data_IF_309950467308
#
_entry.id   IF_309950467308
#
_cell.length_a   1.000
_cell.length_b   1.000
_cell.length_c   1.000
_cell.angle_alpha   90.00
_cell.angle_beta   90.00
_cell.angle_gamma   90.00
#
_symmetry.space_group_name_H-M   'P 1'
#
loop_
_entity.id
_entity.type
_entity.pdbx_description
1 polymer ?
#
# COMPACT_ATOMS: atom_id res chain seq x y z
N UNK A 1 -4.79 -23.60 -10.22
CA UNK A 1 -4.04 -24.86 -10.73
C UNK A 1 -4.21 -25.33 -9.12
N UNK A 2 -4.52 -26.18 -9.47
CA UNK A 2 -5.11 -27.89 -8.23
C UNK A 2 -4.04 -28.63 -8.51
N UNK A 3 -2.84 -28.67 -7.41
CA UNK A 3 -1.75 -29.31 -7.08
C UNK A 3 -2.30 -30.63 -6.75
N UNK A 4 -3.19 -30.81 -5.68
CA UNK A 4 -3.49 -31.65 -5.03
C UNK A 4 -5.00 -31.18 -4.57
N UNK A 5 -6.08 -32.37 -3.82
CA UNK A 5 -7.09 -31.86 -3.35
C UNK A 5 -7.44 -31.04 -1.98
N UNK A 6 -6.11 -30.36 -1.61
CA UNK A 6 -5.83 -29.70 -0.24
C UNK A 6 -4.82 -28.34 -1.19
N UNK A 7 -3.97 -28.64 -2.01
CA UNK A 7 -3.08 -27.55 -1.89
C UNK A 7 -3.93 -26.75 -3.83
N UNK A 8 -4.28 -25.79 -3.11
CA UNK A 8 -4.36 -24.86 -4.74
C UNK A 8 -3.20 -23.86 -4.95
N UNK A 9 -2.52 -23.48 -6.28
CA UNK A 9 -2.12 -22.34 -6.90
C UNK A 9 -2.08 -21.74 -7.90
N UNK A 10 -2.14 -20.51 -7.60
CA UNK A 10 -2.78 -19.72 -8.59
C UNK A 10 -1.35 -18.43 -8.68
N UNK A 11 -0.67 -18.91 -9.80
CA UNK A 11 0.29 -17.96 -10.83
C UNK A 11 -0.75 -16.98 -11.51
N UNK A 12 -0.56 -15.70 -11.43
CA UNK A 12 -0.58 -15.05 -12.68
C UNK A 12 0.24 -13.75 -13.02
N UNK A 13 0.11 -13.43 -14.42
CA UNK A 13 0.80 -12.58 -14.86
C UNK A 13 0.29 -11.48 -15.21
N UNK A 14 -0.10 -9.58 -15.00
CA UNK A 14 -0.21 -8.86 -15.98
C UNK A 14 0.82 -7.91 -16.65
N UNK A 15 0.45 -7.43 -17.70
CA UNK A 15 1.54 -6.58 -17.90
C UNK A 15 0.41 -4.92 -18.55
N UNK A 16 0.70 -4.10 -18.39
CA UNK A 16 0.53 -2.65 -18.31
C UNK A 16 1.37 -1.90 -19.23
N UNK A 17 0.54 -1.33 -20.36
CA UNK A 17 1.09 -0.20 -21.28
C UNK A 17 0.35 0.95 -21.02
N UNK A 18 1.97 1.97 -20.29
CA UNK A 18 1.06 3.21 -20.10
C UNK A 18 1.44 4.85 -21.12
N UNK A 19 1.12 5.08 -21.44
CA UNK A 19 1.15 6.29 -22.45
C UNK A 19 2.63 6.90 -22.46
N UNK A 20 2.36 7.77 -21.12
CA UNK A 20 3.40 8.36 -20.61
C UNK A 20 4.43 7.50 -19.94
N UNK A 21 3.90 6.86 -18.83
CA UNK A 21 5.66 5.83 -17.62
C UNK A 21 5.69 4.94 -19.00
N UNK A 22 5.16 4.27 -19.73
CA UNK A 22 6.21 2.99 -20.57
C UNK A 22 5.04 1.63 -19.71
N UNK A 23 6.24 0.30 -19.85
CA UNK A 23 5.60 -0.80 -19.56
C UNK A 23 5.85 -0.71 -18.30
N UNK A 24 4.93 -2.30 -17.58
CA UNK A 24 5.30 -2.47 -16.25
C UNK A 24 4.76 -4.50 -16.50
N UNK A 25 4.90 -4.53 -16.07
CA UNK A 25 5.28 -6.60 -15.58
C UNK A 25 4.78 -6.79 -14.18
N UNK A 26 3.34 -7.10 -13.77
CA UNK A 26 3.25 -7.31 -12.26
C UNK A 26 2.92 -8.93 -12.36
N UNK A 27 3.48 -9.36 -11.54
CA UNK A 27 3.54 -11.25 -11.43
C UNK A 27 3.07 -11.47 -10.18
N UNK A 28 2.19 -12.42 -10.15
CA UNK A 28 1.54 -12.88 -8.60
C UNK A 28 1.48 -14.25 -8.39
N UNK A 29 1.57 -14.51 -7.44
CA UNK A 29 1.68 -16.24 -7.09
C UNK A 29 0.65 -16.11 -5.91
N UNK A 30 -0.31 -16.85 -5.21
CA UNK A 30 -0.70 -17.21 -4.88
C UNK A 30 -0.96 -18.46 -4.24
N UNK A 31 -0.46 -19.41 -3.16
CA UNK A 31 -0.77 -20.56 -2.51
C UNK A 31 -2.44 -20.54 -1.20
N UNK A 32 -3.32 -21.70 -1.49
CA UNK A 32 -3.92 -22.38 -0.72
C UNK A 32 -3.60 -23.53 0.09
N UNK A 33 -2.90 -23.88 1.03
CA UNK A 33 -2.96 -25.07 1.77
C UNK A 33 -4.35 -25.44 2.56
N UNK A 34 -4.96 -26.04 2.44
CA UNK A 34 -5.50 -27.30 3.92
C UNK A 34 -4.72 -27.60 4.48
N UNK A 35 -5.00 -27.91 5.74
CA UNK A 35 -3.76 -28.52 7.01
C UNK A 35 -4.95 -29.07 7.94
N UNK A 36 -4.63 -30.66 8.14
CA UNK A 36 -5.94 -31.40 8.17
C UNK A 36 -7.41 -31.01 8.14
N UNK A 37 -8.51 -31.12 8.59
CA UNK A 37 -10.00 -31.02 8.51
C UNK A 37 -9.77 -29.44 8.80
N UNK A 38 -9.52 -28.43 9.46
CA UNK A 38 -9.69 -27.77 9.71
C UNK A 38 -9.00 -26.35 9.77
N UNK A 39 -7.88 -26.48 9.27
CA UNK A 39 -7.28 -25.33 9.11
C UNK A 39 -6.29 -25.19 7.78
N UNK A 40 -6.72 -24.09 7.23
CA UNK A 40 -5.94 -23.03 5.93
C UNK A 40 -4.65 -22.29 6.39
N UNK A 41 -3.69 -22.58 5.38
CA UNK A 41 -2.38 -21.68 5.23
C UNK A 41 -2.60 -21.42 3.68
N UNK A 42 -2.90 -20.13 3.89
CA UNK A 42 -2.59 -19.24 2.81
C UNK A 42 -1.41 -17.97 2.60
N UNK A 43 -0.81 -18.46 1.36
CA UNK A 43 0.22 -16.88 1.48
C UNK A 43 -0.09 -16.64 -0.13
N UNK A 44 0.43 -15.25 0.03
CA UNK A 44 0.41 -14.43 -1.39
C UNK A 44 1.43 -13.63 -1.41
N UNK A 45 2.00 -13.65 -2.51
CA UNK A 45 3.22 -12.68 -2.83
C UNK A 45 2.89 -11.93 -4.15
N UNK A 46 2.68 -10.55 -4.83
CA UNK A 46 2.80 -9.72 -5.97
C UNK A 46 3.38 -8.54 -5.80
N UNK A 47 3.69 -8.00 -7.43
CA UNK A 47 3.62 -6.92 -7.42
C UNK A 47 2.77 -6.09 -7.91
N UNK A 48 2.37 -5.40 -7.07
CA UNK A 48 1.13 -4.23 -7.52
C UNK A 48 2.03 -3.31 -8.20
N UNK A 49 0.88 -2.67 -9.09
CA UNK A 49 1.74 -1.39 -9.85
C UNK A 49 0.39 -0.12 -9.85
N UNK A 50 0.74 0.97 -9.56
CA UNK A 50 0.00 2.06 -9.92
C UNK A 50 0.89 3.27 -10.64
N UNK A 51 0.00 3.38 -11.43
CA UNK A 51 0.53 4.92 -12.86
C UNK A 51 0.06 5.79 -11.58
N UNK A 52 0.92 6.96 -11.96
CA UNK A 52 0.44 8.44 -11.57
C UNK A 52 -1.12 9.00 -12.22
N UNK A 53 -1.75 9.82 -11.13
CA UNK A 53 -2.30 10.24 -11.87
C UNK A 53 -2.26 11.65 -12.65
N UNK A 54 -3.04 12.17 -13.56
CA UNK A 54 -3.18 13.04 -14.75
C UNK A 54 -2.74 14.30 -13.86
N UNK A 55 -3.23 14.87 -13.17
CA UNK A 55 -2.74 15.59 -11.93
C UNK A 55 -1.51 15.64 -11.35
N UNK A 56 -0.77 14.88 -11.21
CA UNK A 56 0.60 14.20 -10.62
C UNK A 56 0.97 14.73 -11.58
N UNK A 57 1.00 14.54 -13.05
CA UNK A 57 1.90 14.33 -14.34
C UNK A 57 1.96 15.26 -15.18
N UNK A 58 0.74 16.56 -15.08
CA UNK A 58 0.63 17.71 -15.77
C UNK A 58 1.42 19.10 -14.86
N UNK A 59 2.33 19.44 -15.92
CA UNK A 59 3.33 20.22 -15.21
C UNK A 59 2.17 22.27 -14.76
N UNK A 60 1.26 21.85 -15.76
CA UNK A 60 0.38 23.17 -15.80
C UNK A 60 -0.93 22.68 -14.36
N UNK A 61 -0.49 21.80 -13.55
CA UNK A 61 -1.51 21.49 -12.92
C UNK A 61 -0.76 22.65 -11.19
N UNK A 62 -0.88 23.40 -10.37
CA UNK A 62 -0.47 24.01 -9.81
C UNK A 62 -1.35 23.67 -8.71
N UNK A 63 -0.91 23.69 -7.17
CA UNK A 63 -1.69 24.06 -6.28
C UNK A 63 -1.02 24.69 -5.50
N UNK A 64 -1.67 25.78 -4.86
CA UNK A 64 -1.20 26.91 -3.47
C UNK A 64 -1.65 26.36 -2.64
N UNK A 65 -0.51 26.61 -1.29
CA UNK A 65 -0.81 26.23 0.33
C UNK A 65 -0.56 27.21 0.54
N UNK A 66 -0.98 28.03 1.92
CA UNK A 66 -0.95 29.26 2.61
C UNK A 66 0.06 28.97 4.02
N UNK A 67 1.17 27.67 3.84
CA UNK A 67 1.81 27.28 4.56
C UNK A 67 1.83 25.55 5.39
N UNK A 68 0.22 25.41 5.50
CA UNK A 68 -0.43 23.67 6.33
C UNK A 68 0.41 22.67 5.56
N UNK A 69 0.48 22.82 3.72
CA UNK A 69 0.34 21.82 3.45
C UNK A 69 2.15 22.07 2.76
N UNK A 70 2.96 22.87 3.46
CA UNK A 70 4.47 22.85 2.71
C UNK A 70 5.31 21.82 3.74
N UNK A 71 6.30 21.60 3.25
CA UNK A 71 7.23 20.53 4.48
C UNK A 71 8.06 21.11 4.95
N UNK A 72 8.45 22.09 4.75
CA UNK A 72 9.39 23.42 5.03
C UNK A 72 9.61 24.65 4.76
N UNK A 73 8.31 25.15 4.43
CA UNK A 73 7.72 26.58 3.79
C UNK A 73 7.66 27.34 5.45
N UNK A 74 7.91 28.29 6.20
CA UNK A 74 7.04 29.41 7.02
C UNK A 74 6.06 30.05 6.29
N UNK A 75 5.85 30.44 4.62
CA UNK A 75 5.12 30.73 4.27
C UNK A 75 4.49 30.40 2.99
N UNK A 76 3.66 30.94 2.36
CA UNK A 76 2.73 29.85 1.48
C UNK A 76 3.52 29.37 0.35
N UNK A 77 3.48 28.37 0.17
CA UNK A 77 4.33 27.38 -1.27
C UNK A 77 3.50 27.12 -2.49
N UNK A 78 3.94 26.54 -3.54
CA UNK A 78 3.20 26.03 -5.04
C UNK A 78 3.72 24.39 -5.05
N UNK A 79 2.77 23.89 -5.28
CA UNK A 79 3.04 22.15 -5.63
C UNK A 79 2.92 21.98 -7.01
N UNK A 80 3.64 21.87 -7.76
CA UNK A 80 3.36 21.31 -9.17
C UNK A 80 3.46 20.22 -9.46
N UNK A 81 2.70 19.48 -10.59
CA UNK A 81 2.96 18.54 -11.49
C UNK A 81 4.59 17.69 -11.88
N UNK A 82 4.28 16.83 -12.41
CA UNK A 82 5.88 16.65 -12.76
C UNK A 82 5.55 15.01 -13.75
N UNK A 83 6.00 15.81 -15.06
CA UNK A 83 6.14 14.67 -16.19
C UNK A 83 6.92 13.37 -16.37
N UNK A 84 8.15 13.66 -14.89
CA UNK A 84 9.26 12.96 -15.45
C UNK A 84 8.78 11.71 -14.06
N UNK A 85 7.68 11.57 -13.61
CA UNK A 85 6.84 10.85 -12.82
C UNK A 85 7.27 9.46 -13.11
N UNK A 86 7.63 8.63 -12.28
CA UNK A 86 8.23 7.03 -12.45
C UNK A 86 6.54 6.35 -11.91
N UNK A 87 6.03 5.09 -12.27
CA UNK A 87 4.69 4.55 -11.36
C UNK A 87 5.32 4.05 -10.17
N UNK A 88 3.96 3.69 -9.34
CA UNK A 88 4.30 3.51 -8.04
C UNK A 88 4.34 1.73 -8.02
N UNK A 89 5.14 1.09 -7.63
CA UNK A 89 5.17 -0.13 -7.71
C UNK A 89 5.73 -0.66 -6.07
N UNK A 90 4.79 -1.53 -5.88
CA UNK A 90 4.87 -2.57 -4.77
C UNK A 90 5.04 -4.29 -4.74
N UNK A 91 5.89 -4.49 -4.09
CA UNK A 91 5.48 -6.01 -3.56
C UNK A 91 4.59 -6.03 -2.18
N UNK A 92 3.99 -6.73 -2.41
CA UNK A 92 3.12 -6.84 -1.56
C UNK A 92 2.96 -8.73 -1.13
N UNK A 93 3.60 -9.06 0.24
CA UNK A 93 3.24 -10.22 0.71
C UNK A 93 2.32 -10.34 1.98
N UNK A 94 1.91 -11.67 1.72
CA UNK A 94 1.13 -11.93 2.99
C UNK A 94 1.41 -13.71 3.03
N UNK A 95 1.09 -13.55 4.61
CA UNK A 95 1.34 -15.35 4.80
C UNK A 95 0.33 -15.26 6.53
N UNK A 96 -0.92 -16.15 5.74
CA UNK A 96 -2.01 -16.02 7.22
C UNK A 96 -2.46 -17.48 6.93
N UNK A 97 -2.80 -17.79 7.97
CA UNK A 97 -3.33 -19.12 9.35
C UNK A 97 -4.91 -18.84 9.37
N UNK A 98 -5.75 -19.39 8.86
CA UNK A 98 -7.09 -19.29 9.46
C UNK A 98 -7.44 -20.81 9.66
N UNK A 99 -8.51 -21.00 11.01
CA UNK A 99 -8.98 -21.92 11.40
C UNK A 99 -10.41 -21.78 11.71
N UNK A 100 -10.77 -22.93 11.21
CA UNK A 100 -12.89 -22.88 11.29
C UNK A 100 -13.38 -23.99 11.24
N UNK A 101 -13.71 -24.47 12.38
CA UNK A 101 -14.88 -24.77 12.57
C UNK A 101 -16.40 -24.76 12.97
N UNK A 102 -17.32 -25.67 13.12
CA UNK A 102 -18.39 -25.64 13.38
C UNK A 102 -18.95 -24.06 14.10
N UNK A 103 -18.34 -23.04 13.49
CA UNK A 103 -19.32 -21.91 13.48
C UNK A 103 -17.98 -20.60 14.09
N UNK A 104 -17.06 -21.63 14.82
CA UNK A 104 -15.90 -20.90 14.81
C UNK A 104 -14.73 -20.62 13.90
N UNK A 105 -14.30 -19.21 14.05
CA UNK A 105 -13.35 -18.75 12.68
C UNK A 105 -11.90 -17.97 13.68
N UNK A 106 -10.71 -18.36 13.28
CA UNK A 106 -9.53 -17.71 14.33
C UNK A 106 -8.62 -17.83 12.90
N UNK A 107 -8.03 -16.15 12.76
CA UNK A 107 -7.33 -16.01 11.47
C UNK A 107 -5.99 -15.30 12.61
N UNK A 108 -4.93 -15.60 11.95
CA UNK A 108 -3.77 -14.78 11.90
C UNK A 108 -2.92 -14.43 10.47
N UNK A 109 -3.45 -13.14 10.05
CA UNK A 109 -2.29 -12.77 8.86
C UNK A 109 -0.90 -11.77 9.57
N UNK A 110 0.02 -12.19 8.42
CA UNK A 110 1.10 -10.94 8.41
C UNK A 110 1.35 -11.09 7.41
N UNK A 111 1.45 -9.42 7.15
CA UNK A 111 1.16 -8.74 6.24
C UNK A 111 2.60 -7.72 5.59
N UNK A 112 3.17 -7.82 4.25
CA UNK A 112 4.24 -7.00 4.65
C UNK A 112 4.04 -6.28 3.21
N UNK A 113 3.86 -4.88 2.54
CA UNK A 113 4.35 -3.91 1.43
C UNK A 113 5.56 -3.28 1.65
N UNK A 114 6.32 -3.62 0.45
CA UNK A 114 7.62 -2.89 0.12
C UNK A 114 7.40 -2.35 -0.80
N UNK A 115 6.91 -0.93 -0.76
CA UNK A 115 6.55 0.29 -1.90
C UNK A 115 7.94 0.90 -2.40
N UNK A 116 7.75 1.03 -4.08
CA UNK A 116 9.02 1.88 -4.36
C UNK A 116 8.40 2.77 -4.96
N UNK A 117 9.15 3.56 -5.23
CA UNK A 117 8.41 5.16 -6.03
C UNK A 117 7.24 5.70 -5.84
N UNK A 118 7.18 5.68 -4.39
CA UNK A 118 6.05 6.68 -3.80
C UNK A 118 5.50 7.71 -4.60
N UNK A 119 4.67 8.29 -5.20
CA UNK A 119 4.73 10.07 -5.28
C UNK A 119 4.13 10.90 -4.19
N UNK A 120 4.68 11.20 -3.70
CA UNK A 120 4.91 12.31 -2.64
C UNK A 120 5.02 13.62 -2.69
N UNK A 121 4.42 14.64 -2.38
CA UNK A 121 4.87 16.08 -2.37
C UNK A 121 6.35 16.16 -2.21
N UNK A 122 7.10 16.80 -2.92
CA UNK A 122 8.64 16.99 -2.85
C UNK A 122 8.91 17.83 -1.85
N UNK A 123 9.73 16.94 -0.78
CA UNK A 123 10.54 17.61 0.78
C UNK A 123 11.48 18.84 0.50
N UNK A 124 11.89 19.16 -0.81
CA UNK A 124 12.32 20.24 -0.97
C UNK A 124 12.37 21.37 -2.28
N UNK A 125 12.13 22.45 -1.91
CA UNK A 125 12.08 23.09 -3.04
C UNK A 125 12.85 23.08 -4.55
N UNK A 126 12.06 22.93 -5.57
CA UNK A 126 12.70 23.15 -6.69
C UNK A 126 13.34 24.30 -7.49
N UNK A 127 12.42 25.15 -7.14
CA UNK A 127 12.49 26.19 -7.67
C UNK A 127 12.30 27.18 -6.23
N UNK A 128 12.86 28.76 -6.64
CA UNK A 128 11.87 29.78 -5.84
C UNK A 128 11.62 30.93 -6.02
N UNK A 129 10.53 31.62 -6.30
CA UNK A 129 10.10 32.76 -7.11
C UNK A 129 10.62 34.12 -6.56
N UNK A 130 11.07 34.91 -7.36
CA UNK A 130 10.97 36.47 -7.16
C UNK A 130 10.37 37.20 -6.14
N UNK A 131 9.73 36.15 -5.74
CA UNK A 131 8.46 36.84 -4.18
C UNK A 131 9.30 36.07 -3.24
N UNK A 132 10.23 35.20 -2.96
CA UNK A 132 10.76 33.99 -2.52
C UNK A 132 9.42 32.95 -1.62
N UNK A 133 8.41 32.84 -2.96
CA UNK A 133 7.27 31.88 -2.67
C UNK A 133 8.11 30.48 -2.95
N UNK A 134 8.35 29.64 -2.36
CA UNK A 134 9.21 27.62 -3.10
C UNK A 134 8.18 27.11 -3.59
N UNK A 135 8.69 26.48 -4.76
CA UNK A 135 7.69 25.90 -5.66
C UNK A 135 8.51 24.47 -5.26
N UNK A 136 7.40 23.44 -4.94
CA UNK A 136 7.99 22.10 -4.81
C UNK A 136 7.07 21.50 -6.03
N UNK A 137 7.61 20.36 -6.04
CA UNK A 137 6.86 19.52 -7.20
C UNK A 137 6.38 17.72 -6.87
N UNK A 138 5.61 17.37 -7.59
CA UNK A 138 5.67 15.63 -7.02
C UNK A 138 6.75 15.21 -7.29
N UNK A 139 7.11 13.58 -6.31
CA UNK A 139 8.28 13.17 -6.23
C UNK A 139 8.04 11.68 -6.17
N UNK A 140 9.08 10.71 -6.55
CA UNK A 140 9.03 9.28 -6.76
C UNK A 140 9.51 9.89 -5.01
N UNK A 141 9.38 9.43 -3.99
CA UNK A 141 9.82 8.33 -2.69
C UNK A 141 10.44 6.97 -2.84
N UNK A 142 11.73 6.68 -2.53
CA UNK A 142 12.77 6.01 -3.17
C UNK A 142 11.98 3.87 -2.91
N UNK A 143 11.64 4.62 -0.94
CA UNK A 143 11.38 2.85 -0.87
C UNK A 143 10.98 3.20 0.82
N UNK A 144 9.17 2.80 0.60
CA UNK A 144 7.95 2.91 2.18
C UNK A 144 8.24 1.43 2.04
N UNK A 145 7.94 1.26 3.54
CA UNK A 145 7.60 -0.24 3.88
C UNK A 145 6.66 0.04 5.10
N UNK A 146 5.51 -0.72 4.74
CA UNK A 146 4.52 -0.83 5.79
C UNK A 146 4.16 -2.51 5.77
N UNK A 147 4.43 -2.96 7.34
CA UNK A 147 4.26 -4.23 7.83
C UNK A 147 3.12 -4.22 8.88
N UNK A 148 2.71 -5.51 9.11
CA UNK A 148 1.73 -5.62 10.38
C UNK A 148 1.03 -6.79 10.46
N UNK A 149 -0.34 -7.42 11.55
CA UNK A 149 -0.78 -8.39 11.64
C UNK A 149 -1.92 -7.78 11.83
N UNK A 150 -2.81 -8.90 10.81
CA UNK A 150 -4.59 -9.07 10.99
C UNK A 150 -4.80 -10.35 11.39
N UNK A 151 -5.50 -9.80 12.23
CA UNK A 151 -6.33 -10.86 13.46
C UNK A 151 -8.13 -10.72 12.59
N UNK A 152 -8.24 -12.11 13.06
CA UNK A 152 -10.13 -12.05 12.96
C UNK A 152 -10.22 -12.88 13.51
N UNK A 153 -11.52 -12.99 15.03
CA UNK A 153 -11.84 -14.09 15.99
C UNK A 153 -13.31 -13.83 15.67
N UNK A 154 -14.19 -15.27 15.11
CA UNK A 154 -15.30 -15.38 15.16
C UNK A 154 -15.93 -16.47 16.50
N UNK A 155 -16.68 -16.16 17.12
CA UNK A 155 -16.96 -16.71 18.03
C UNK A 155 -18.74 -16.98 18.18
N UNK A 156 -19.53 -18.23 18.05
CA UNK A 156 -20.86 -18.31 18.14
C UNK A 156 -20.92 -18.60 19.63
N UNK A 157 -21.52 -17.58 20.25
CA UNK A 157 -21.84 -17.45 21.63
C UNK A 157 -23.23 -18.51 21.91
N UNK A 158 -24.03 -18.35 20.86
CA UNK A 158 -25.12 -19.10 21.20
C UNK A 158 -25.66 -19.46 19.80
N UNK A 159 -26.69 -20.30 19.73
CA UNK A 159 -27.54 -20.52 18.27
C UNK A 159 -28.03 -19.40 17.59
N UNK A 160 -28.19 -18.40 18.47
CA UNK A 160 -28.80 -16.77 17.42
C UNK A 160 -27.54 -16.02 17.69
N UNK A 161 -26.38 -16.21 18.20
CA UNK A 161 -25.73 -14.58 18.94
C UNK A 161 -24.26 -14.80 18.45
N UNK A 162 -23.92 -13.63 17.16
CA UNK A 162 -22.47 -14.36 16.96
C UNK A 162 -21.43 -13.51 17.31
N UNK A 163 -20.22 -13.55 17.60
CA UNK A 163 -19.49 -12.34 18.22
C UNK A 163 -18.34 -12.08 17.28
N UNK A 164 -18.38 -11.28 16.28
CA UNK A 164 -17.16 -11.08 15.60
C UNK A 164 -16.41 -9.93 15.85
N UNK A 165 -14.78 -10.21 15.75
CA UNK A 165 -13.81 -9.30 16.35
C UNK A 165 -12.84 -9.01 15.35
N UNK A 166 -12.04 -8.40 14.69
CA UNK A 166 -11.32 -7.90 13.74
C UNK A 166 -10.18 -6.95 14.37
N UNK A 167 -8.93 -6.98 14.31
CA UNK A 167 -7.77 -6.88 15.15
C UNK A 167 -6.62 -6.30 13.55
N UNK A 168 -6.02 -5.32 13.76
CA UNK A 168 -5.02 -4.88 12.78
C UNK A 168 -4.24 -4.04 13.54
N UNK A 169 -2.82 -4.77 13.86
CA UNK A 169 -1.62 -3.92 14.12
C UNK A 169 -0.70 -3.66 13.52
N UNK A 170 0.18 -2.61 13.00
CA UNK A 170 0.76 -2.13 12.45
C UNK A 170 2.96 -2.19 13.08
N UNK A 171 2.86 -3.08 12.55
CA UNK A 171 4.23 -2.92 12.83
C UNK A 171 5.47 -2.04 12.73
N UNK A 172 5.30 -2.05 11.78
CA UNK A 172 6.31 -0.40 10.64
C UNK A 172 5.37 0.08 9.80
N UNK A 173 5.31 1.34 10.01
CA UNK A 173 5.15 1.83 8.62
C UNK A 173 6.11 3.38 8.79
N UNK A 174 6.84 2.73 7.77
CA UNK A 174 8.26 3.83 7.58
C UNK A 174 8.62 4.19 6.43
N UNK A 175 8.74 5.81 6.04
CA UNK A 175 9.83 5.73 4.99
C UNK A 175 11.62 5.26 5.23
N UNK A 176 11.61 4.41 4.29
CA UNK A 176 13.45 3.99 4.39
C UNK A 176 14.41 4.72 3.73
N UNK A 177 14.07 6.12 3.50
CA UNK A 177 15.15 7.11 3.46
C UNK A 177 15.35 7.77 4.57
N UNK A 178 14.02 8.31 5.13
CA UNK A 178 13.65 9.98 5.61
C UNK A 178 13.98 9.24 7.36
N UNK A 179 13.49 7.90 7.45
CA UNK A 179 13.25 7.38 9.00
C UNK A 179 11.93 7.88 9.47
N UNK A 180 11.16 8.78 8.68
CA UNK A 180 10.02 9.78 8.91
C UNK A 180 8.74 8.79 9.35
N UNK A 181 7.79 8.68 10.07
CA UNK A 181 6.34 7.40 9.93
C UNK A 181 5.50 7.74 8.68
N UNK A 182 5.33 7.34 7.59
CA UNK A 182 4.42 7.42 6.69
C UNK A 182 3.04 6.93 7.65
N UNK A 183 2.36 8.37 8.30
CA UNK A 183 1.28 8.44 8.57
C UNK A 183 0.27 8.01 7.34
N UNK A 184 -0.51 6.46 7.59
CA UNK A 184 -1.59 6.68 6.49
C UNK A 184 -2.92 7.24 7.60
N UNK A 185 -3.23 7.83 6.09
CA UNK A 185 -4.42 8.49 7.35
C UNK A 185 -5.62 7.96 8.23
N UNK A 186 -5.93 7.93 9.71
CA UNK A 186 -6.80 7.46 10.43
C UNK A 186 -7.91 7.94 9.92
N UNK A 187 -8.29 7.62 8.74
CA UNK A 187 -10.01 7.57 8.79
C UNK A 187 -10.60 6.86 9.57
N UNK A 188 -10.32 7.01 10.86
CA UNK A 188 -11.79 6.58 12.09
C UNK A 188 -13.04 7.55 11.43
N UNK A 189 -13.91 6.80 10.68
CA UNK A 189 -15.27 7.09 10.94
C UNK A 189 -15.95 6.49 12.49
#
# INVERSE_FOLDING_TARGET
MELTDTTMLTPALRFDHHSIVGNNWSPSLNLSQGLWDDFTLKMGIARAYKAPSLYQTNPNYILYSKGQGCYASKDGCYLQGNDDLKAETSINKEIGLEFKRDGWLAGVTWFRNDYRNKIEAGYAPVYQNNKGTDLYQWENVPKAVVEGLEGTLNVPVSETVNWTNNITYMLQSKNKKTAIVCRLSRNTR
#
